data_IF_751234794327
#
_entry.id   IF_751234794327
#
_cell.length_a   1.000
_cell.length_b   1.000
_cell.length_c   1.000
_cell.angle_alpha   90.00
_cell.angle_beta   90.00
_cell.angle_gamma   90.00
#
_symmetry.space_group_name_H-M   'P 1'
#
loop_
_entity.id
_entity.type
_entity.pdbx_description
1 polymer ?
#
# COMPACT_ATOMS: atom_id res chain seq x y z
N UNK A 1 -7.15 6.89 76.72
CA UNK A 1 -7.08 5.00 76.69
C UNK A 1 -6.23 4.82 75.07
N UNK A 2 -5.10 4.15 75.82
CA UNK A 2 -4.43 4.13 74.43
C UNK A 2 -4.71 2.53 73.84
N UNK A 3 -5.03 2.44 72.63
CA UNK A 3 -5.15 1.17 71.95
C UNK A 3 -3.89 0.62 71.38
N UNK A 4 -3.61 -0.60 72.16
CA UNK A 4 -2.71 -1.26 72.15
C UNK A 4 -2.92 -2.51 71.38
N UNK A 5 -2.43 -2.30 70.21
CA UNK A 5 -2.41 -3.26 68.85
C UNK A 5 -1.71 -4.48 69.76
N UNK A 6 -2.18 -5.89 70.14
CA UNK A 6 -1.99 -6.95 70.52
C UNK A 6 -0.74 -7.07 68.74
N UNK A 7 0.85 -6.58 68.98
CA UNK A 7 1.70 -7.15 68.33
C UNK A 7 1.68 -8.21 68.86
N UNK A 8 1.37 -9.54 68.74
CA UNK A 8 1.42 -11.09 69.05
C UNK A 8 3.06 -11.07 68.63
N UNK A 9 4.00 -11.79 69.71
CA UNK A 9 5.04 -12.72 69.67
C UNK A 9 4.45 -14.05 69.22
N UNK A 10 4.49 -14.52 68.02
CA UNK A 10 5.00 -15.96 68.20
C UNK A 10 3.95 -16.81 68.39
N UNK A 11 2.88 -17.30 68.06
CA UNK A 11 2.45 -18.60 67.84
C UNK A 11 3.78 -19.63 67.71
N UNK A 12 4.13 -20.38 68.65
CA UNK A 12 5.19 -21.20 68.02
C UNK A 12 4.60 -22.80 67.36
N UNK A 13 3.81 -22.46 67.05
CA UNK A 13 2.05 -23.88 67.07
C UNK A 13 3.24 -23.92 65.20
N UNK A 14 4.17 -25.18 65.16
CA UNK A 14 4.63 -25.25 63.56
C UNK A 14 3.19 -25.45 62.44
N UNK A 15 2.39 -25.53 63.16
CA UNK A 15 0.98 -24.98 61.87
C UNK A 15 0.35 -24.53 61.67
N UNK A 16 0.72 -23.16 62.62
CA UNK A 16 0.61 -21.83 62.48
C UNK A 16 1.13 -21.08 61.42
N UNK A 17 2.54 -21.56 61.44
CA UNK A 17 3.94 -21.40 60.69
C UNK A 17 3.43 -21.91 59.12
N UNK A 18 3.50 -23.32 58.85
CA UNK A 18 2.74 -23.70 57.85
C UNK A 18 1.81 -23.05 57.39
N UNK A 19 0.60 -23.03 57.71
CA UNK A 19 -0.26 -22.30 56.71
C UNK A 19 0.07 -20.60 56.57
N UNK A 20 0.68 -20.16 57.29
CA UNK A 20 0.86 -18.66 57.01
C UNK A 20 2.18 -18.82 55.61
N UNK A 21 2.70 -19.91 55.51
CA UNK A 21 3.66 -20.10 54.70
C UNK A 21 3.17 -20.37 53.39
N UNK A 22 2.15 -21.12 52.73
CA UNK A 22 0.96 -22.24 52.27
C UNK A 22 0.41 -20.61 51.51
N UNK A 23 -0.14 -19.84 52.76
CA UNK A 23 -1.05 -18.95 52.26
C UNK A 23 -0.14 -17.73 51.41
N UNK A 24 0.87 -17.23 52.06
CA UNK A 24 1.81 -16.74 50.82
C UNK A 24 1.22 -17.04 49.51
N UNK A 25 0.60 -16.00 48.75
CA UNK A 25 0.32 -15.90 47.20
C UNK A 25 1.63 -15.76 46.67
N UNK A 26 2.15 -16.85 45.82
CA UNK A 26 3.31 -16.88 45.09
C UNK A 26 3.37 -15.40 43.69
N UNK A 27 4.47 -15.15 43.26
CA UNK A 27 4.59 -14.02 42.31
C UNK A 27 3.49 -14.55 41.26
N UNK A 28 2.52 -13.86 41.27
CA UNK A 28 1.77 -13.89 40.09
C UNK A 28 2.36 -13.04 38.78
N UNK A 29 2.70 -14.15 37.82
CA UNK A 29 3.10 -13.67 36.55
C UNK A 29 2.31 -13.41 35.56
N UNK A 30 2.18 -12.07 35.82
CA UNK A 30 0.75 -11.33 34.67
C UNK A 30 1.19 -12.14 32.90
N UNK A 31 -0.03 -12.41 32.31
CA UNK A 31 -0.06 -13.40 31.24
C UNK A 31 0.72 -12.15 30.33
N UNK A 32 2.05 -12.88 29.64
CA UNK A 32 2.37 -11.80 28.43
C UNK A 32 1.38 -11.54 27.30
N UNK A 33 1.24 -10.07 26.81
CA UNK A 33 0.25 -9.54 26.19
C UNK A 33 0.44 -10.29 24.69
N UNK A 34 -1.04 -11.05 24.49
CA UNK A 34 -1.05 -11.38 23.27
C UNK A 34 -0.85 -11.21 22.56
N UNK A 35 -0.30 -11.21 21.34
CA UNK A 35 0.20 -10.55 20.30
C UNK A 35 -0.92 -10.21 19.20
N UNK A 36 -1.28 -8.75 19.34
CA UNK A 36 -2.41 -8.89 18.29
C UNK A 36 -2.25 -9.10 16.95
N UNK A 37 -3.33 -9.90 16.40
CA UNK A 37 -3.49 -10.51 14.88
C UNK A 37 -3.75 -9.56 14.30
N UNK A 38 -2.38 -9.51 12.94
CA UNK A 38 -3.35 -8.46 11.72
C UNK A 38 -2.16 -7.12 12.14
N UNK A 39 -0.86 -6.97 12.63
CA UNK A 39 0.13 -6.08 12.64
C UNK A 39 0.51 -6.04 10.83
N UNK A 40 0.41 -6.94 10.31
CA UNK A 40 1.14 -7.19 9.05
C UNK A 40 0.18 -6.44 7.94
N UNK A 41 -1.30 -6.12 8.18
CA UNK A 41 -1.92 -5.22 7.39
C UNK A 41 -1.50 -3.83 6.67
N UNK A 42 -0.99 -3.16 8.11
CA UNK A 42 -0.30 -1.81 7.03
C UNK A 42 0.90 -2.09 6.08
N UNK A 43 1.79 -3.13 6.62
CA UNK A 43 2.50 -3.77 5.65
C UNK A 43 2.22 -3.95 4.11
N UNK A 44 1.05 -4.77 4.11
CA UNK A 44 0.69 -5.05 3.29
C UNK A 44 -0.36 -3.96 2.08
N UNK A 45 -1.36 -3.03 2.97
CA UNK A 45 -1.54 -1.82 2.64
C UNK A 45 -0.30 -0.88 1.64
N UNK A 46 0.31 -0.89 2.66
CA UNK A 46 2.00 0.00 2.16
C UNK A 46 2.32 -0.91 1.19
N UNK A 47 2.11 -1.60 0.46
CA UNK A 47 3.13 -2.39 -0.59
C UNK A 47 2.18 -2.43 -2.08
N UNK A 48 0.43 -2.37 -1.20
CA UNK A 48 -0.59 -2.42 -2.75
C UNK A 48 -0.02 -0.94 -3.08
N UNK A 49 -0.48 -0.10 -2.50
CA UNK A 49 -0.11 0.93 -2.54
C UNK A 49 1.23 1.75 -3.18
N UNK A 50 1.99 1.54 -2.86
CA UNK A 50 3.36 1.49 -3.27
C UNK A 50 3.50 0.72 -5.26
N UNK A 51 2.80 -0.78 -5.27
CA UNK A 51 1.88 -0.71 -6.60
C UNK A 51 1.84 0.02 -7.22
N UNK A 52 0.61 0.34 -6.79
CA UNK A 52 -0.58 1.40 -7.64
C UNK A 52 -0.07 2.56 -7.94
N UNK A 53 1.10 3.39 -7.92
CA UNK A 53 1.39 4.56 -7.84
C UNK A 53 2.25 4.00 -9.10
N UNK A 54 3.07 3.24 -8.96
CA UNK A 54 4.49 2.38 -10.14
C UNK A 54 3.63 2.12 -10.89
N UNK A 55 2.56 1.76 -10.90
CA UNK A 55 2.05 1.25 -12.32
C UNK A 55 0.82 2.67 -12.93
N UNK A 56 0.80 3.27 -12.32
CA UNK A 56 -0.25 4.63 -12.57
C UNK A 56 0.86 5.78 -13.36
N UNK A 57 2.79 5.98 -12.50
CA UNK A 57 3.28 6.11 -13.21
C UNK A 57 3.66 6.12 -14.82
N UNK A 58 3.86 4.43 -14.89
CA UNK A 58 4.00 3.70 -16.48
C UNK A 58 3.08 3.87 -17.39
N UNK A 59 1.59 4.03 -17.17
CA UNK A 59 0.81 4.12 -17.65
C UNK A 59 0.86 5.71 -18.48
N UNK A 60 1.34 6.96 -17.76
CA UNK A 60 2.00 7.76 -18.64
C UNK A 60 2.62 7.91 -19.45
N UNK A 61 3.72 6.94 -19.33
CA UNK A 61 4.43 6.72 -20.92
C UNK A 61 4.41 6.12 -21.91
N UNK A 62 3.13 5.20 -21.90
CA UNK A 62 2.32 4.43 -22.57
C UNK A 62 1.18 5.02 -23.39
N UNK A 63 0.60 6.34 -23.18
CA UNK A 63 -0.15 7.16 -24.07
C UNK A 63 0.97 7.48 -25.03
N UNK A 64 0.15 6.59 -26.22
CA UNK A 64 0.19 7.26 -27.54
C UNK A 64 0.15 8.74 -27.68
N UNK A 65 0.95 9.57 -28.56
CA UNK A 65 0.40 11.22 -28.12
C UNK A 65 -0.89 11.40 -28.52
N UNK A 66 -1.79 12.31 -28.55
CA UNK A 66 -3.30 12.21 -28.36
C UNK A 66 -3.01 13.30 -29.72
N UNK A 67 -3.39 12.75 -30.96
CA UNK A 67 -2.77 14.18 -32.15
C UNK A 67 -3.39 15.04 -32.08
N UNK A 68 -3.18 16.07 -31.78
CA UNK A 68 -3.57 17.79 -31.25
C UNK A 68 -4.79 18.01 -32.63
N UNK A 69 -5.52 18.69 -32.52
CA UNK A 69 -6.51 19.29 -33.29
C UNK A 69 -5.36 19.78 -35.07
N UNK A 70 -4.50 20.31 -34.71
CA UNK A 70 -4.04 20.56 -35.86
C UNK A 70 -3.25 19.26 -36.52
N UNK A 71 -2.88 18.05 -36.23
CA UNK A 71 -2.38 17.14 -36.65
C UNK A 71 -3.62 16.43 -37.82
N UNK A 72 -4.83 16.51 -36.92
CA UNK A 72 -6.49 16.08 -37.14
C UNK A 72 -6.44 16.55 -38.48
N UNK A 73 -6.08 17.95 -38.54
CA UNK A 73 -6.38 19.23 -39.69
C UNK A 73 -5.75 18.75 -41.00
N UNK A 74 -4.24 18.47 -40.09
CA UNK A 74 -2.63 18.54 -41.26
C UNK A 74 -3.33 17.49 -41.77
N UNK A 75 -3.82 16.16 -41.41
CA UNK A 75 -4.20 14.47 -41.73
C UNK A 75 -5.19 14.75 -42.56
N UNK A 76 -6.40 15.67 -42.59
CA UNK A 76 -6.81 15.70 -43.56
C UNK A 76 -7.01 16.58 -44.69
N UNK A 77 -6.17 17.45 -44.70
CA UNK A 77 -5.91 18.37 -45.56
C UNK A 77 -4.66 17.80 -46.70
N UNK A 78 -4.19 16.73 -46.55
CA UNK A 78 -3.22 16.19 -47.08
C UNK A 78 -3.58 14.77 -47.44
N UNK A 79 -4.91 13.84 -47.01
CA UNK A 79 -6.05 13.60 -47.68
C UNK A 79 -6.84 13.74 -48.84
N UNK A 80 -6.94 15.08 -48.63
CA UNK A 80 -7.72 16.04 -50.07
C UNK A 80 -6.93 16.30 -51.27
N UNK A 81 -5.51 16.50 -50.63
CA UNK A 81 -4.15 17.19 -51.79
C UNK A 81 -3.93 15.51 -52.70
N UNK A 82 -4.22 14.31 -52.32
CA UNK A 82 -4.21 13.35 -52.78
C UNK A 82 -5.30 12.94 -53.52
N UNK A 83 -5.05 12.61 -55.24
CA UNK A 83 -5.85 11.95 -55.92
C UNK A 83 -6.87 11.01 -55.37
N UNK A 84 -7.60 9.88 -55.91
CA UNK A 84 -8.57 8.94 -55.23
C UNK A 84 -7.69 7.63 -55.83
N UNK A 85 -7.45 7.01 -54.72
CA UNK A 85 -6.60 5.43 -54.82
C UNK A 85 -5.07 6.14 -54.74
N UNK A 86 -4.66 6.94 -53.98
CA UNK A 86 -3.40 7.06 -53.38
C UNK A 86 -3.44 7.40 -52.15
N UNK A 87 -2.34 7.02 -51.44
CA UNK A 87 -2.14 7.19 -50.22
C UNK A 87 -1.16 8.05 -49.78
N UNK A 88 -1.40 8.83 -48.93
CA UNK A 88 -0.95 9.67 -48.44
C UNK A 88 0.76 9.29 -47.31
N UNK A 89 1.37 9.80 -47.86
CA UNK A 89 2.82 9.30 -46.96
C UNK A 89 3.32 10.27 -46.83
N UNK A 90 3.70 10.71 -45.29
CA UNK A 90 4.21 12.15 -44.52
C UNK A 90 6.15 11.96 -44.88
N UNK A 91 7.17 12.03 -45.94
CA UNK A 91 8.30 11.97 -45.73
C UNK A 91 9.30 12.95 -45.06
N UNK A 92 7.97 14.19 -43.97
CA UNK A 92 8.50 15.08 -43.54
C UNK A 92 7.80 15.62 -42.76
N UNK A 93 7.79 16.69 -41.92
CA UNK A 93 6.89 17.75 -41.08
C UNK A 93 6.24 18.77 -41.88
N UNK A 94 6.65 19.12 -43.15
CA UNK A 94 5.79 19.48 -44.16
C UNK A 94 5.64 18.62 -45.47
N UNK A 95 6.29 17.65 -45.90
CA UNK A 95 6.71 17.53 -47.32
C UNK A 95 5.32 16.28 -47.17
N UNK A 96 5.10 15.88 -48.50
CA UNK A 96 3.54 14.56 -47.99
C UNK A 96 3.81 14.24 -50.11
N UNK A 97 4.25 13.00 -49.70
CA UNK A 97 4.01 11.61 -51.23
C UNK A 97 2.76 11.64 -51.26
N UNK A 98 1.74 11.18 -52.51
CA UNK A 98 1.01 10.08 -52.84
C UNK A 98 1.51 9.40 -53.55
N UNK A 99 1.56 8.25 -52.53
CA UNK A 99 2.16 6.78 -53.35
C UNK A 99 0.83 6.11 -53.56
N UNK A 100 0.82 5.26 -54.80
CA UNK A 100 -0.92 4.86 -55.78
C UNK A 100 -0.50 3.40 -54.57
N UNK A 101 -1.86 3.42 -53.91
CA UNK A 101 -2.01 1.62 -53.59
C UNK A 101 -1.94 0.73 -54.63
N UNK A 102 -0.85 -0.27 -54.81
CA UNK A 102 -0.91 -0.77 -55.73
C UNK A 102 -2.16 -1.71 -55.61
N UNK A 103 -3.09 -2.27 -56.75
CA UNK A 103 -3.94 -3.04 -56.56
C UNK A 103 -3.62 -4.38 -56.70
#
# INVERSE_FOLDING_TARGET
>A
MQRVIPSEPFNPDPDARFLREASRPGPVAEPDPVPTPGGWLPLIVALLTALALSACADAGAAQDPVPSAADVQRAHSAAQACPPGHAVVWTGPQSMECLREFP
#
